data_IF_592897552819
#
_entry.id   IF_592897552819
#
_cell.length_a   1.000
_cell.length_b   1.000
_cell.length_c   1.000
_cell.angle_alpha   90.00
_cell.angle_beta   90.00
_cell.angle_gamma   90.00
#
_symmetry.space_group_name_H-M   'P 1'
#
loop_
_entity.id
_entity.type
_entity.pdbx_description
1 polymer ?
#
# COMPACT_ATOMS: atom_id res chain seq x y z
N UNK A 1 -5.72 20.26 -3.63
CA UNK A 1 -4.32 20.20 -2.80
C UNK A 1 -2.99 18.96 -3.71
N UNK A 2 -3.86 18.29 -4.39
CA UNK A 2 -3.26 17.12 -5.20
C UNK A 2 -2.17 17.66 -6.74
N UNK A 3 -3.34 18.54 -6.42
CA UNK A 3 -2.44 19.35 -8.10
C UNK A 3 -1.71 19.72 -8.40
N UNK A 4 -1.34 20.92 -7.25
CA UNK A 4 0.24 21.61 -6.99
C UNK A 4 1.41 20.71 -6.70
N UNK A 5 0.88 19.07 -6.03
CA UNK A 5 1.97 18.66 -5.60
C UNK A 5 2.81 17.13 -6.49
N UNK A 6 1.53 17.15 -7.47
CA UNK A 6 1.85 16.55 -8.87
C UNK A 6 2.66 17.41 -10.24
N UNK A 7 2.46 18.48 -10.20
CA UNK A 7 2.69 19.42 -11.05
C UNK A 7 4.63 19.15 -10.51
N UNK A 8 5.18 19.29 -9.52
CA UNK A 8 6.52 19.31 -8.92
C UNK A 8 6.66 18.25 -8.83
N UNK A 9 6.23 17.23 -8.92
CA UNK A 9 6.43 16.08 -8.62
C UNK A 9 7.06 14.74 -9.52
N UNK A 10 7.84 13.88 -9.71
CA UNK A 10 7.99 13.05 -10.35
C UNK A 10 7.12 11.64 -9.74
N UNK A 11 6.03 11.46 -10.50
CA UNK A 11 5.65 10.44 -10.39
C UNK A 11 5.73 8.66 -10.18
N UNK A 12 5.94 7.55 -9.27
CA UNK A 12 6.63 6.24 -9.42
C UNK A 12 5.57 5.90 -9.38
N UNK A 13 4.93 4.89 -9.61
CA UNK A 13 3.90 3.75 -9.43
C UNK A 13 4.91 2.57 -9.16
N UNK A 14 4.72 1.85 -7.75
CA UNK A 14 5.13 1.42 -6.70
C UNK A 14 4.04 -0.26 -6.79
N UNK A 15 4.34 -1.36 -6.67
CA UNK A 15 3.83 -2.53 -6.59
C UNK A 15 4.47 -3.36 -5.40
N UNK A 16 3.96 -4.66 -5.44
CA UNK A 16 4.41 -5.26 -4.02
C UNK A 16 3.97 -5.59 -3.06
N UNK A 17 4.28 -6.21 -1.90
CA UNK A 17 4.09 -5.99 -0.23
C UNK A 17 5.28 -5.08 -0.15
N UNK A 18 4.69 -4.48 1.08
CA UNK A 18 5.99 -3.75 2.36
C UNK A 18 6.83 -4.81 2.63
N UNK A 19 8.22 -3.80 2.34
CA UNK A 19 9.40 -4.95 2.36
C UNK A 19 9.40 -4.71 4.00
N UNK A 20 8.90 -4.33 5.08
CA UNK A 20 8.84 -4.22 6.28
C UNK A 20 8.11 -5.88 6.83
N UNK A 21 7.58 -6.44 5.95
CA UNK A 21 6.74 -7.56 6.17
C UNK A 21 7.67 -8.39 5.01
N UNK A 22 8.70 -8.81 4.76
CA UNK A 22 9.84 -9.52 4.18
C UNK A 22 9.69 -10.39 5.35
N UNK A 23 9.91 -11.44 4.76
CA UNK A 23 10.10 -12.75 5.83
C UNK A 23 9.41 -13.40 6.98
N UNK A 24 8.18 -12.02 6.90
CA UNK A 24 7.16 -12.71 8.05
C UNK A 24 5.98 -13.52 6.93
N UNK A 25 6.22 -14.59 7.16
CA UNK A 25 5.26 -15.44 6.64
C UNK A 25 3.68 -14.50 7.15
N UNK A 26 3.07 -14.06 5.94
CA UNK A 26 1.66 -12.81 5.88
C UNK A 26 0.65 -13.60 6.66
N UNK A 27 0.54 -14.63 6.67
CA UNK A 27 -0.22 -15.83 7.17
C UNK A 27 -1.69 -15.27 5.52
N UNK A 28 -3.04 -16.04 6.09
CA UNK A 28 -4.15 -15.74 5.67
C UNK A 28 -4.49 -14.56 6.67
N UNK A 29 -4.23 -13.01 4.82
CA UNK A 29 -4.69 -11.99 5.53
C UNK A 29 -6.28 -12.29 6.11
N UNK A 30 -6.30 -11.56 7.14
CA UNK A 30 -7.34 -12.05 8.27
C UNK A 30 -8.82 -11.44 7.26
N UNK A 31 -9.76 -12.56 7.49
CA UNK A 31 -10.83 -11.54 6.43
C UNK A 31 -11.13 -10.87 7.22
N UNK A 32 -11.61 -9.66 6.50
CA UNK A 32 -12.04 -8.30 6.99
C UNK A 32 -13.55 -9.01 7.72
N UNK A 33 -13.31 -8.74 9.00
CA UNK A 33 -15.59 -8.64 9.27
C UNK A 33 -16.02 -7.79 9.11
N UNK A 34 -16.53 -8.02 7.86
CA UNK A 34 -17.55 -7.03 7.73
C UNK A 34 -18.62 -7.13 8.92
N UNK A 35 -18.43 -6.29 9.76
CA UNK A 35 -19.43 -6.48 11.07
C UNK A 35 -20.95 -5.60 10.39
N UNK A 36 -22.40 -6.44 9.79
CA UNK A 36 -23.67 -5.95 9.87
C UNK A 36 -24.39 -4.89 11.13
#
# INVERSE_FOLDING_TARGET
MIDRLVHHAEVISMKGDSYRLKDRDLGRVPAAKTND
#
